data_IF_528737342466
#
_entry.id   IF_528737342466
#
_cell.length_a   1.000
_cell.length_b   1.000
_cell.length_c   1.000
_cell.angle_alpha   90.00
_cell.angle_beta   90.00
_cell.angle_gamma   90.00
#
_symmetry.space_group_name_H-M   'P 1'
#
loop_
_entity.id
_entity.type
_entity.pdbx_description
1 polymer ?
#
# COMPACT_ATOMS: atom_id res chain seq x y z
N UNK A 1 -65.83 -5.67 5.65
CA UNK A 1 -66.32 -5.67 4.23
C UNK A 1 -65.82 -4.35 3.54
N UNK A 2 -64.81 -4.41 3.18
CA UNK A 2 -64.42 -2.77 2.15
C UNK A 2 -63.88 -1.24 2.80
N UNK A 3 -63.68 -0.43 1.93
CA UNK A 3 -62.40 -0.76 1.71
C UNK A 3 -62.11 1.21 1.98
N UNK A 4 -60.55 0.95 1.48
CA UNK A 4 -59.74 1.81 1.29
C UNK A 4 -59.76 2.93 0.25
N UNK A 5 -59.45 4.19 0.56
CA UNK A 5 -59.06 5.62 -0.18
C UNK A 5 -58.72 6.61 0.14
N UNK A 6 -57.98 7.56 0.16
CA UNK A 6 -56.79 7.93 -0.09
C UNK A 6 -56.18 8.94 0.24
N UNK A 7 -54.83 9.23 0.74
CA UNK A 7 -54.17 9.79 0.71
C UNK A 7 -52.40 9.44 0.81
N UNK A 8 -52.31 9.71 -0.86
CA UNK A 8 -50.91 9.50 -1.90
C UNK A 8 -50.46 11.10 -0.82
N UNK A 9 -49.42 10.93 0.13
CA UNK A 9 -47.58 11.67 0.09
C UNK A 9 -46.66 10.94 0.42
N UNK A 10 -46.35 10.31 -0.74
CA UNK A 10 -44.83 9.82 -1.06
C UNK A 10 -43.61 11.05 -1.09
N UNK A 11 -42.89 10.89 0.34
CA UNK A 11 -41.53 11.64 0.33
C UNK A 11 -40.69 11.00 -0.49
N UNK A 12 -40.58 11.78 -1.73
CA UNK A 12 -39.37 11.75 -2.19
C UNK A 12 -38.06 11.19 -1.90
N UNK A 13 -37.48 10.08 -2.19
CA UNK A 13 -36.19 9.54 -1.74
C UNK A 13 -35.10 10.26 -2.65
N UNK A 14 -34.45 11.29 -1.75
CA UNK A 14 -33.44 12.10 -2.04
C UNK A 14 -32.24 11.27 -2.99
N UNK A 15 -32.11 11.98 -3.85
CA UNK A 15 -31.32 11.67 -5.01
C UNK A 15 -29.48 12.28 -4.36
N UNK A 16 -28.93 11.14 -4.23
CA UNK A 16 -27.22 10.83 -3.64
C UNK A 16 -26.84 10.28 -4.41
N UNK A 17 -26.25 11.09 -5.64
CA UNK A 17 -24.88 10.59 -6.49
C UNK A 17 -24.43 12.00 -7.56
N UNK A 18 -24.04 12.57 -6.51
CA UNK A 18 -23.16 13.55 -7.73
C UNK A 18 -22.14 12.74 -7.57
N UNK A 19 -21.93 11.88 -8.93
CA UNK A 19 -20.51 11.24 -9.57
C UNK A 19 -19.20 12.12 -9.55
N UNK A 20 -18.19 12.24 -8.65
CA UNK A 20 -16.89 12.77 -8.56
C UNK A 20 -16.44 12.11 -10.14
N UNK A 21 -15.30 12.84 -11.08
CA UNK A 21 -14.71 12.15 -12.26
C UNK A 21 -13.61 11.40 -11.37
N UNK A 22 -13.61 10.22 -11.78
CA UNK A 22 -11.81 9.17 -11.27
C UNK A 22 -13.20 8.20 -10.30
N UNK A 23 -14.14 7.92 -10.18
CA UNK A 23 -14.89 6.77 -9.89
C UNK A 23 -14.67 5.58 -10.83
N UNK A 24 -13.50 4.44 -10.51
CA UNK A 24 -14.06 3.38 -11.24
C UNK A 24 -14.78 2.26 -10.28
N UNK A 25 -15.52 2.21 -11.43
CA UNK A 25 -16.83 1.09 -10.98
C UNK A 25 -16.25 -0.48 -10.49
N UNK A 26 -16.07 -0.14 -8.62
CA UNK A 26 -15.61 -1.62 -8.29
C UNK A 26 -16.07 -3.20 -8.99
N UNK A 27 -17.15 -3.03 -9.23
CA UNK A 27 -17.46 -4.12 -10.19
C UNK A 27 -17.27 -4.54 -11.12
N UNK A 28 -16.27 -3.72 -12.13
CA UNK A 28 -15.74 -3.47 -13.37
C UNK A 28 -14.60 -3.57 -13.27
N UNK A 29 -13.37 -3.54 -12.00
CA UNK A 29 -11.86 -3.66 -11.33
C UNK A 29 -12.00 -4.90 -11.08
N UNK A 30 -13.57 -5.60 -10.36
CA UNK A 30 -13.35 -6.92 -10.02
C UNK A 30 -13.40 -8.15 -11.15
N UNK A 31 -13.71 -7.84 -12.49
CA UNK A 31 -13.85 -8.39 -13.45
C UNK A 31 -12.39 -8.77 -14.07
N UNK A 32 -11.43 -7.98 -13.75
CA UNK A 32 -9.79 -7.93 -14.34
C UNK A 32 -9.41 -9.13 -13.42
N UNK A 33 -9.60 -10.13 -14.50
CA UNK A 33 -8.46 -11.48 -13.88
C UNK A 33 -7.26 -11.35 -13.52
N UNK A 34 -6.31 -10.84 -14.27
CA UNK A 34 -5.10 -10.21 -13.85
C UNK A 34 -4.98 -9.60 -12.75
N UNK A 35 -4.28 -9.89 -11.41
CA UNK A 35 -4.29 -9.39 -10.30
C UNK A 35 -3.40 -7.93 -10.60
N UNK A 36 -2.46 -8.32 -11.44
CA UNK A 36 -1.41 -7.03 -12.02
C UNK A 36 -2.19 -6.04 -12.74
N UNK A 37 -2.87 -6.23 -13.34
CA UNK A 37 -3.65 -5.73 -14.05
C UNK A 37 -4.76 -4.67 -13.41
N UNK A 38 -5.50 -5.41 -12.25
CA UNK A 38 -6.15 -4.70 -12.11
C UNK A 38 -5.49 -3.69 -11.19
N UNK A 39 -4.31 -3.90 -10.38
CA UNK A 39 -3.79 -2.94 -9.28
C UNK A 39 -2.77 -1.80 -10.06
N UNK A 40 -2.41 -1.97 -11.45
CA UNK A 40 -1.89 -0.80 -12.03
C UNK A 40 -3.52 -0.26 -12.53
N UNK A 41 -4.80 -0.45 -13.26
CA UNK A 41 -5.69 0.34 -13.25
C UNK A 41 -6.23 1.19 -12.45
N UNK A 42 -6.41 0.56 -10.80
CA UNK A 42 -6.32 1.25 -9.68
C UNK A 42 -5.77 2.25 -9.23
N UNK A 43 -4.32 2.26 -9.68
CA UNK A 43 -3.24 3.24 -9.35
C UNK A 43 -3.83 3.91 -10.71
N UNK A 44 -3.43 3.97 -11.94
CA UNK A 44 -3.19 4.95 -13.30
C UNK A 44 -4.97 5.68 -12.76
N UNK A 45 -5.88 4.89 -12.42
CA UNK A 45 -7.01 5.47 -12.32
C UNK A 45 -6.97 6.52 -10.95
N UNK A 46 -6.35 7.05 -10.21
CA UNK A 46 -5.87 7.90 -9.26
C UNK A 46 -5.51 8.33 -9.48
N UNK A 47 -4.11 8.22 -10.37
CA UNK A 47 -3.26 8.94 -10.67
C UNK A 47 -3.78 9.95 -12.25
N UNK A 48 -5.09 9.77 -12.82
CA UNK A 48 -5.84 10.04 -13.94
C UNK A 48 -6.93 11.38 -13.49
N UNK A 49 -7.60 10.69 -11.70
CA UNK A 49 -8.16 11.64 -11.18
C UNK A 49 -7.86 12.88 -10.60
N UNK A 50 -5.96 12.80 -10.28
CA UNK A 50 -5.92 13.80 -9.68
C UNK A 50 -4.55 14.55 -10.80
N UNK A 51 -4.75 14.66 -12.26
CA UNK A 51 -4.30 15.42 -12.69
C UNK A 51 -4.33 16.78 -13.22
N UNK A 52 -4.34 18.00 -12.96
CA UNK A 52 -3.40 18.67 -13.64
C UNK A 52 -1.34 18.28 -13.26
N UNK A 53 -1.43 18.13 -14.87
CA UNK A 53 0.08 17.34 -14.67
C UNK A 53 0.50 16.46 -15.09
N UNK A 54 0.44 15.43 -15.87
CA UNK A 54 0.33 14.20 -16.44
C UNK A 54 2.29 13.69 -16.20
N UNK A 55 2.89 14.17 -16.06
CA UNK A 55 4.44 14.01 -16.00
C UNK A 55 5.51 14.85 -15.66
N UNK A 56 5.29 14.87 -14.32
CA UNK A 56 7.13 14.52 -13.73
C UNK A 56 7.83 13.54 -13.40
N UNK A 57 8.87 12.61 -14.43
CA UNK A 57 9.55 12.20 -14.48
C UNK A 57 10.36 12.20 -12.97
N UNK A 58 9.82 11.03 -11.87
CA UNK A 58 10.81 9.99 -11.18
C UNK A 58 12.03 9.69 -10.96
N UNK A 59 12.73 10.67 -12.14
CA UNK A 59 14.15 11.00 -12.09
C UNK A 59 15.16 11.50 -10.74
N UNK A 60 15.59 11.26 -9.95
CA UNK A 60 16.95 11.89 -9.18
C UNK A 60 17.11 13.51 -9.44
N UNK A 61 15.95 14.35 -9.53
CA UNK A 61 15.53 15.29 -9.68
C UNK A 61 17.15 15.84 -8.94
N UNK A 62 18.06 17.19 -9.43
CA UNK A 62 18.72 17.24 -9.24
C UNK A 62 18.46 18.41 -7.92
N UNK A 63 18.69 18.39 -6.63
CA UNK A 63 18.03 18.80 -5.86
C UNK A 63 18.60 20.61 -5.56
N UNK A 64 20.00 20.50 -5.59
CA UNK A 64 20.46 22.48 -5.82
C UNK A 64 21.96 21.72 -5.92
N UNK A 65 22.87 23.15 -6.39
CA UNK A 65 24.26 23.62 -6.43
C UNK A 65 24.39 24.00 -5.08
N UNK A 66 25.00 23.09 -3.77
CA UNK A 66 25.51 23.96 -2.81
C UNK A 66 27.52 24.52 -3.22
N UNK A 67 27.03 25.71 -2.81
CA UNK A 67 28.70 26.11 -2.50
C UNK A 67 29.98 25.27 -1.69
N UNK A 68 30.45 24.35 -2.31
CA UNK A 68 31.58 24.13 -1.59
C UNK A 68 32.06 24.41 -0.12
N UNK A 69 31.97 24.00 0.74
CA UNK A 69 32.36 23.91 2.15
C UNK A 69 33.34 23.43 2.89
N UNK A 70 34.76 23.46 3.62
CA UNK A 70 35.68 22.94 4.09
C UNK A 70 35.34 21.88 4.90
N UNK A 71 35.62 20.40 4.78
CA UNK A 71 34.91 19.75 5.58
C UNK A 71 33.76 18.62 4.37
N UNK A 72 33.37 19.38 3.41
CA UNK A 72 32.36 18.39 2.58
C UNK A 72 33.58 17.57 1.45
N UNK A 73 32.91 16.25 1.61
CA UNK A 73 33.77 15.60 0.18
C UNK A 73 34.00 15.43 -0.91
N UNK A 74 35.21 16.14 -1.44
CA UNK A 74 35.92 16.13 -2.70
C UNK A 74 35.27 15.06 -3.81
N UNK A 75 35.41 14.14 -3.18
CA UNK A 75 33.84 13.28 -4.41
C UNK A 75 33.36 13.56 -5.30
N UNK A 76 32.10 14.43 -4.39
CA UNK A 76 30.99 14.92 -4.39
C UNK A 76 30.99 16.37 -5.61
N UNK A 77 31.97 16.90 -5.73
CA UNK A 77 32.39 18.18 -6.81
C UNK A 77 31.82 18.31 -8.04
N UNK A 78 31.55 19.07 -9.09
CA UNK A 78 31.25 18.98 -10.10
C UNK A 78 32.20 19.95 -10.86
N UNK A 79 33.15 18.93 -11.36
CA UNK A 79 34.47 19.43 -12.25
C UNK A 79 33.84 20.05 -13.86
N UNK A 80 32.31 19.86 -14.39
CA UNK A 80 31.90 20.17 -15.31
C UNK A 80 31.32 22.07 -15.02
N UNK A 81 30.63 22.04 -14.29
CA UNK A 81 30.38 23.39 -13.43
C UNK A 81 31.66 24.25 -13.30
N UNK A 82 32.42 23.59 -12.20
CA UNK A 82 33.85 24.40 -12.17
C UNK A 82 34.53 25.37 -13.12
N UNK A 83 34.24 24.23 -14.44
CA UNK A 83 35.02 24.79 -15.04
C UNK A 83 34.77 26.18 -16.00
N UNK A 84 33.25 26.24 -15.76
CA UNK A 84 32.35 27.40 -16.53
C UNK A 84 32.20 28.39 -15.14
N UNK A 85 32.11 28.23 -13.98
CA UNK A 85 32.01 29.08 -12.83
C UNK A 85 33.08 29.77 -11.98
N UNK A 86 34.13 29.10 -12.62
CA UNK A 86 35.58 29.16 -11.42
C UNK A 86 34.98 29.45 -9.85
N UNK A 87 34.21 28.28 -9.64
CA UNK A 87 33.89 28.25 -8.36
C UNK A 87 33.96 27.02 -8.04
N UNK A 88 33.66 26.00 -6.93
CA UNK A 88 33.54 24.40 -6.06
C UNK A 88 32.15 24.47 -5.79
N UNK A 89 31.39 23.71 -6.50
CA UNK A 89 29.71 23.83 -6.11
C UNK A 89 30.08 22.05 -5.92
N UNK A 90 28.85 21.49 -5.05
CA UNK A 90 28.72 19.80 -4.47
C UNK A 90 27.64 20.09 -5.20
N UNK A 91 27.26 18.39 -5.86
CA UNK A 91 26.09 18.50 -6.43
C UNK A 91 25.18 17.57 -5.34
N UNK A 92 23.73 17.99 -4.92
CA UNK A 92 23.03 16.87 -3.69
C UNK A 92 22.14 16.61 -4.95
N UNK A 93 21.92 15.35 -4.48
CA UNK A 93 20.93 15.14 -4.92
C UNK A 93 19.87 14.45 -3.84
N UNK A 94 18.72 14.94 -4.02
CA UNK A 94 18.09 14.52 -2.77
C UNK A 94 17.73 12.89 -2.64
N UNK A 95 18.43 12.76 -1.65
CA UNK A 95 18.06 10.76 -1.38
C UNK A 95 16.59 10.92 -1.55
N UNK A 96 16.35 9.98 -2.43
CA UNK A 96 15.10 9.41 -2.11
C UNK A 96 15.15 8.26 -0.88
N UNK A 97 14.59 8.18 -0.06
CA UNK A 97 14.70 7.52 1.16
C UNK A 97 14.01 6.26 0.77
N UNK A 98 14.70 4.67 0.23
CA UNK A 98 14.09 3.68 0.12
C UNK A 98 13.25 3.35 1.52
N UNK A 99 11.84 3.48 1.77
CA UNK A 99 11.36 3.28 2.56
C UNK A 99 10.82 1.75 2.07
N UNK A 100 11.04 0.95 3.79
CA UNK A 100 10.75 -0.50 4.02
C UNK A 100 9.27 -0.49 4.18
N UNK A 101 8.27 -0.95 3.67
CA UNK A 101 6.98 -0.98 3.43
C UNK A 101 6.89 -3.13 3.90
N UNK A 102 6.07 -3.22 4.52
CA UNK A 102 5.69 -4.66 5.04
C UNK A 102 4.20 -4.63 5.03
N UNK A 103 3.54 -5.32 4.14
CA UNK A 103 2.21 -5.60 4.09
C UNK A 103 2.19 -6.89 3.85
N UNK A 104 1.07 -7.44 5.59
CA UNK A 104 1.13 -7.92 6.53
C UNK A 104 -0.77 -8.05 6.14
N UNK A 105 -1.00 -9.35 5.56
CA UNK A 105 -1.93 -9.46 4.95
C UNK A 105 -2.59 -11.08 5.42
N UNK A 106 -4.20 -10.38 6.34
CA UNK A 106 -4.79 -11.93 7.06
C UNK A 106 -5.59 -12.39 5.71
N UNK A 107 -5.23 -13.99 5.96
CA UNK A 107 -6.05 -15.21 5.40
C UNK A 107 -6.89 -16.10 6.20
N UNK A 108 -7.40 -15.44 7.85
CA UNK A 108 -8.19 -16.15 8.55
C UNK A 108 -9.57 -16.10 7.71
N UNK A 109 -10.42 -17.19 7.94
CA UNK A 109 -11.81 -17.54 7.74
C UNK A 109 -12.66 -16.38 7.37
N UNK A 110 -12.17 -15.42 8.51
CA UNK A 110 -13.55 -14.18 8.23
C UNK A 110 -13.32 -13.20 7.32
N UNK A 111 -12.11 -13.25 6.87
CA UNK A 111 -11.80 -12.69 5.07
C UNK A 111 -12.45 -13.53 4.39
N UNK A 112 -13.52 -14.76 4.40
CA UNK A 112 -13.92 -15.26 2.98
C UNK A 112 -15.11 -14.84 2.87
N UNK A 113 -15.76 -14.07 3.94
CA UNK A 113 -16.98 -13.29 4.07
C UNK A 113 -17.52 -12.23 3.06
N UNK A 114 -18.45 -12.23 1.97
CA UNK A 114 -19.22 -11.41 1.75
C UNK A 114 -20.03 -11.78 0.91
N UNK A 115 -20.89 -10.30 0.89
CA UNK A 115 -22.10 -9.81 0.34
C UNK A 115 -22.70 -9.39 -1.22
N UNK A 116 -21.40 -9.20 -1.72
CA UNK A 116 -20.95 -8.68 -2.98
C UNK A 116 -20.75 -10.27 -3.88
N UNK A 117 -20.88 -9.39 -5.11
CA UNK A 117 -20.58 -10.55 -6.13
C UNK A 117 -18.89 -10.93 -6.10
N UNK A 118 -17.99 -10.31 -5.23
CA UNK A 118 -16.51 -10.47 -4.61
C UNK A 118 -16.51 -10.57 -3.00
N UNK A 119 -15.39 -11.25 -2.57
CA UNK A 119 -15.32 -11.46 -0.41
C UNK A 119 -14.79 -10.51 -0.32
N UNK A 120 -14.24 -10.23 1.18
CA UNK A 120 -13.47 -9.80 2.02
C UNK A 120 -11.91 -9.39 0.94
N UNK A 121 -11.29 -10.59 0.91
CA UNK A 121 -10.64 -11.22 0.80
C UNK A 121 -9.41 -10.44 -1.02
N UNK A 122 -10.68 -11.12 -1.67
CA UNK A 122 -10.93 -10.75 -3.14
C UNK A 122 -10.36 -9.24 -3.21
N UNK A 123 -11.33 -8.48 -2.28
CA UNK A 123 -11.03 -6.68 -2.48
C UNK A 123 -9.77 -6.63 -1.56
N UNK A 124 -9.35 -7.22 -0.49
CA UNK A 124 -7.62 -7.02 0.38
C UNK A 124 -6.72 -7.51 -0.60
N UNK A 125 -6.62 -8.70 -1.26
CA UNK A 125 -5.99 -8.53 -2.24
C UNK A 125 -5.46 -7.54 -3.08
N UNK A 126 -6.49 -6.73 -3.98
CA UNK A 126 -6.92 -5.87 -4.54
C UNK A 126 -6.36 -4.64 -4.23
N UNK A 127 -6.58 -4.42 -2.91
CA UNK A 127 -5.86 -3.25 -2.11
C UNK A 127 -4.44 -3.55 -1.85
N UNK A 128 -3.81 -4.92 -1.54
CA UNK A 128 -2.86 -5.27 -1.53
C UNK A 128 -1.43 -4.57 -2.66
N UNK A 129 -2.35 -5.24 -3.34
CA UNK A 129 -1.56 -5.67 -4.53
C UNK A 129 -1.36 -4.24 -5.23
N UNK A 130 -2.47 -3.58 -4.99
CA UNK A 130 -2.63 -1.99 -5.20
C UNK A 130 -1.53 -1.15 -4.57
N UNK A 131 -1.27 -1.15 -3.68
CA UNK A 131 -0.48 -0.40 -2.41
C UNK A 131 0.93 -1.42 -3.00
N UNK A 132 1.25 -2.58 -3.45
CA UNK A 132 2.81 -3.25 -3.67
C UNK A 132 2.68 -2.33 -5.00
N UNK A 133 2.11 -2.67 -5.79
CA UNK A 133 2.52 -1.98 -7.07
C UNK A 133 2.70 -0.03 -6.59
N UNK A 134 2.01 0.74 -6.28
CA UNK A 134 2.16 1.60 -5.81
C UNK A 134 3.80 2.10 -5.49
N UNK A 135 3.83 1.63 -4.39
CA UNK A 135 5.15 1.72 -3.52
C UNK A 135 6.20 0.97 -4.17
N UNK A 136 5.88 0.41 -5.24
CA UNK A 136 7.08 -0.11 -6.28
C UNK A 136 7.20 0.50 -7.17
N UNK A 137 6.29 1.50 -7.79
CA UNK A 137 6.49 2.93 -8.37
C UNK A 137 7.19 4.12 -7.37
N UNK A 138 7.37 3.78 -6.77
CA UNK A 138 8.04 4.84 -5.50
C UNK A 138 9.53 4.61 -5.47
N UNK A 139 9.85 3.35 -5.73
CA UNK A 139 11.31 2.65 -5.54
C UNK A 139 11.12 2.13 -3.93
N UNK A 140 10.13 2.04 -3.27
CA UNK A 140 10.61 1.24 -2.11
C UNK A 140 10.32 -0.18 -2.26
N UNK A 141 11.25 -0.57 -1.01
CA UNK A 141 11.19 -1.76 -0.75
C UNK A 141 9.75 -2.13 0.36
N UNK A 142 9.42 -3.16 -0.81
CA UNK A 142 8.57 -3.79 -0.53
C UNK A 142 8.20 -5.44 -0.30
N UNK A 143 8.11 -6.17 1.21
CA UNK A 143 7.87 -7.04 1.48
C UNK A 143 6.59 -7.31 1.70
N UNK A 144 6.30 -8.69 2.26
CA UNK A 144 4.68 -9.70 2.32
C UNK A 144 4.93 -10.32 3.15
N UNK A 145 3.94 -10.33 4.49
CA UNK A 145 3.74 -11.71 5.51
C UNK A 145 2.60 -11.94 5.22
N UNK A 146 1.56 -13.26 4.85
CA UNK A 146 0.68 -13.57 4.99
C UNK A 146 0.40 -14.69 6.39
N UNK A 147 -0.91 -14.39 6.84
CA UNK A 147 -1.04 -15.02 8.33
C UNK A 147 -2.50 -15.68 8.15
N UNK A 148 -2.53 -16.79 8.91
CA UNK A 148 -4.21 -17.23 9.29
C UNK A 148 -4.31 -17.28 10.77
N UNK A 149 -4.16 -18.33 11.12
CA UNK A 149 -3.45 -19.17 12.43
C UNK A 149 -1.99 -19.07 12.95
N UNK A 150 -1.26 -19.01 12.21
CA UNK A 150 0.45 -19.31 12.04
C UNK A 150 0.97 -17.94 10.57
N UNK A 151 2.24 -18.01 10.56
CA UNK A 151 2.53 -17.15 9.57
C UNK A 151 2.41 -18.00 8.10
N UNK A 152 1.81 -17.94 7.20
CA UNK A 152 2.12 -18.42 6.11
C UNK A 152 3.60 -17.89 5.05
N UNK A 153 3.25 -17.10 3.93
CA UNK A 153 4.41 -16.68 3.52
C UNK A 153 5.07 -15.40 3.73
N UNK A 154 6.29 -15.64 3.96
CA UNK A 154 7.35 -14.57 4.45
C UNK A 154 7.92 -13.72 3.25
N UNK A 155 8.33 -12.56 2.44
CA UNK A 155 8.43 -12.70 1.36
C UNK A 155 9.06 -11.18 2.05
N UNK A 156 10.90 -10.79 2.10
CA UNK A 156 11.55 -10.20 2.86
C UNK A 156 10.80 -8.50 1.81
N UNK A 157 11.39 -7.15 2.59
CA UNK A 157 11.45 -6.48 2.08
C UNK A 157 12.20 -6.23 1.09
N UNK A 158 12.59 -5.89 0.10
CA UNK A 158 13.27 -5.69 -0.93
C UNK A 158 12.68 -5.03 -2.65
N UNK A 159 13.77 -4.40 -3.09
CA UNK A 159 13.78 -3.59 -4.43
C UNK A 159 14.80 -4.68 -5.60
N UNK A 160 13.91 -5.20 -6.17
CA UNK A 160 14.45 -5.89 -7.33
C UNK A 160 13.77 -5.83 -8.52
N UNK A 161 14.26 -6.41 -9.92
CA UNK A 161 13.30 -6.82 -10.82
C UNK A 161 13.18 -8.62 -10.55
N UNK A 162 11.75 -8.49 -11.32
CA UNK A 162 10.83 -9.67 -10.52
C UNK A 162 10.35 -9.48 -9.25
N UNK A 163 10.49 -8.98 -8.19
CA UNK A 163 10.47 -8.89 -6.43
C UNK A 163 8.57 -8.54 -6.57
N UNK A 164 8.34 -7.91 -7.22
CA UNK A 164 6.46 -7.24 -7.26
C UNK A 164 5.72 -8.03 -7.83
N UNK A 165 6.24 -9.13 -9.10
CA UNK A 165 5.49 -10.65 -9.50
C UNK A 165 5.51 -12.14 -8.19
N UNK A 166 6.80 -11.68 -7.55
CA UNK A 166 6.38 -12.86 -6.20
C UNK A 166 5.46 -12.33 -5.44
N UNK A 167 5.64 -11.08 -4.96
CA UNK A 167 4.26 -10.56 -4.21
C UNK A 167 2.73 -11.00 -5.12
N UNK A 168 2.84 -10.76 -6.37
CA UNK A 168 1.59 -11.30 -6.61
C UNK A 168 1.00 -12.55 -6.40
N UNK A 169 1.85 -13.46 -6.89
CA UNK A 169 1.75 -14.93 -6.74
C UNK A 169 1.62 -15.03 -5.39
N UNK A 170 2.08 -14.81 -4.41
CA UNK A 170 1.68 -14.71 -2.99
C UNK A 170 0.53 -14.73 -2.37
N UNK A 171 -0.10 -13.68 -2.88
CA UNK A 171 -1.43 -12.69 -2.79
C UNK A 171 -2.22 -13.57 -3.29
N UNK A 172 -1.86 -14.54 -4.51
CA UNK A 172 -3.60 -14.77 -4.90
C UNK A 172 -3.40 -16.19 -4.34
N UNK A 173 -2.60 -16.98 -3.56
CA UNK A 173 -3.11 -18.30 -2.78
C UNK A 173 -4.05 -17.83 -2.34
N UNK A 174 -4.87 -19.23 -1.88
CA UNK A 174 -6.49 -19.24 -1.49
C UNK A 174 -6.41 -18.61 -0.18
N UNK A 175 -7.47 -18.95 0.52
CA UNK A 175 -7.40 -19.07 2.25
C UNK A 175 -7.41 -20.49 2.65
N UNK A 176 -6.69 -20.44 3.50
CA UNK A 176 -6.09 -22.01 3.67
C UNK A 176 -6.79 -22.23 5.63
N UNK A 177 -7.25 -20.76 6.02
CA UNK A 177 -6.72 -20.82 7.77
C UNK A 177 -8.47 -21.52 8.15
N UNK A 178 -8.67 -21.89 9.21
CA UNK A 178 -9.36 -22.69 9.93
C UNK A 178 -9.89 -21.41 10.86
N UNK A 179 -8.92 -20.84 11.39
CA UNK A 179 -9.25 -19.96 12.81
C UNK A 179 -8.66 -18.28 12.44
N UNK A 180 -8.77 -17.55 13.15
CA UNK A 180 -8.46 -15.85 13.59
C UNK A 180 -7.34 -16.15 14.54
N UNK A 181 -6.22 -16.14 14.37
CA UNK A 181 -5.29 -15.63 15.79
C UNK A 181 -4.83 -14.56 14.98
N UNK A 182 -4.46 -13.60 15.52
CA UNK A 182 -3.41 -12.15 15.56
C UNK A 182 -2.19 -12.18 16.40
N UNK A 183 -2.22 -12.89 17.42
CA UNK A 183 -1.19 -12.70 18.62
C UNK A 183 0.09 -13.16 18.06
N UNK A 184 0.15 -14.16 17.51
CA UNK A 184 1.27 -15.44 17.05
C UNK A 184 2.21 -14.55 15.69
N UNK A 185 1.57 -14.41 14.79
CA UNK A 185 1.71 -14.05 13.65
C UNK A 185 2.46 -12.19 13.92
N UNK A 186 1.74 -11.49 14.71
CA UNK A 186 2.48 -9.81 14.90
C UNK A 186 3.60 -10.18 15.76
N UNK A 187 3.47 -10.99 16.84
CA UNK A 187 4.51 -11.22 17.70
C UNK A 187 5.88 -11.69 16.83
N UNK A 188 5.56 -12.74 16.04
CA UNK A 188 6.52 -13.61 15.40
C UNK A 188 6.90 -12.19 14.22
N UNK A 189 6.09 -11.34 13.54
CA UNK A 189 6.47 -10.46 12.89
C UNK A 189 7.46 -9.59 13.49
N UNK A 190 6.74 -9.23 14.47
CA UNK A 190 7.85 -8.39 15.70
C UNK A 190 8.97 -8.83 15.66
N UNK A 191 9.55 -10.00 15.79
CA UNK A 191 10.85 -10.52 15.89
C UNK A 191 11.53 -10.72 14.69
N UNK A 192 10.85 -10.52 13.27
CA UNK A 192 11.64 -10.81 11.65
C UNK A 192 11.95 -8.97 11.50
N UNK A 193 11.28 -8.49 11.80
CA UNK A 193 11.06 -7.16 11.51
C UNK A 193 12.50 -6.76 11.94
N UNK A 194 13.83 -6.27 11.87
CA UNK A 194 14.77 -5.61 12.39
C UNK A 194 15.20 -4.19 11.62
N UNK A 195 14.50 -3.63 10.92
CA UNK A 195 14.89 -2.42 10.48
C UNK A 195 13.28 -2.05 10.48
N UNK A 196 13.53 -0.41 10.61
CA UNK A 196 12.83 1.00 10.65
C UNK A 196 11.77 0.76 9.37
N UNK A 197 10.19 0.92 9.31
CA UNK A 197 9.39 1.21 8.06
C UNK A 197 8.16 1.17 8.72
N UNK A 198 7.46 1.43 7.41
CA UNK A 198 5.79 1.17 7.42
C UNK A 198 5.27 -0.06 7.98
N UNK A 199 4.32 -0.86 8.14
CA UNK A 199 3.64 -1.57 8.40
C UNK A 199 1.98 -1.47 7.93
N UNK A 200 1.69 -2.30 7.06
CA UNK A 200 0.44 -2.21 6.56
C UNK A 200 -0.59 -3.09 7.27
N UNK A 201 -1.00 -3.32 8.08
CA UNK A 201 -1.87 -4.66 8.33
C UNK A 201 -3.49 -4.52 7.60
N UNK A 202 -3.62 -5.79 6.61
CA UNK A 202 -4.62 -5.94 6.01
C UNK A 202 -5.53 -6.77 6.65
N UNK A 203 -6.55 -6.78 7.17
CA UNK A 203 -6.97 -7.27 8.42
C UNK A 203 -9.00 -7.22 8.54
N UNK A 204 -9.87 -7.44 8.91
CA UNK A 204 -11.06 -6.77 9.30
C UNK A 204 -10.85 -7.01 10.60
N UNK A 205 -9.71 -7.32 11.37
CA UNK A 205 -9.40 -6.77 12.85
C UNK A 205 -10.43 -7.86 13.63
N UNK A 206 -10.71 -8.99 13.89
CA UNK A 206 -11.54 -10.13 14.20
C UNK A 206 -11.35 -10.55 15.26
N UNK A 207 -10.68 -9.94 16.66
CA UNK A 207 -9.80 -9.85 17.67
C UNK A 207 -9.96 -9.36 18.84
N UNK A 208 -10.24 -10.05 19.70
CA UNK A 208 -9.86 -8.57 21.27
C UNK A 208 -9.15 -7.82 21.58
N UNK A 209 -10.11 -6.61 21.23
CA UNK A 209 -9.18 -4.82 21.20
C UNK A 209 -8.14 -5.01 22.28
N UNK A 210 -8.01 -5.58 23.41
CA UNK A 210 -6.89 -5.63 24.53
C UNK A 210 -5.38 -6.35 23.99
N UNK A 211 -6.09 -7.29 23.10
CA UNK A 211 -4.53 -8.25 22.53
C UNK A 211 -4.03 -7.33 21.31
N UNK A 212 -5.15 -7.20 20.37
CA UNK A 212 -4.66 -5.68 19.19
C UNK A 212 -3.90 -4.65 19.94
N UNK A 213 -4.21 -3.98 21.00
CA UNK A 213 -3.48 -2.92 21.50
C UNK A 213 -2.16 -3.45 21.70
N UNK A 214 -1.99 -3.95 22.41
CA UNK A 214 -0.85 -5.09 23.10
C UNK A 214 -0.06 -5.26 21.78
N UNK A 215 -0.20 -6.01 20.82
CA UNK A 215 0.84 -6.65 19.56
C UNK A 215 1.20 -4.80 18.81
N UNK A 216 0.36 -3.96 18.31
CA UNK A 216 0.57 -3.52 17.93
C UNK A 216 0.88 -1.80 18.23
N UNK A 217 1.01 -1.31 19.77
CA UNK A 217 2.04 -1.12 20.72
C UNK A 217 3.49 -1.82 20.92
N UNK A 218 3.24 -3.59 20.38
CA UNK A 218 5.18 -3.45 20.59
C UNK A 218 5.30 -3.64 19.21
N UNK A 219 4.88 -3.28 18.01
CA UNK A 219 5.45 -3.34 16.69
C UNK A 219 5.63 -1.47 16.78
N UNK A 220 4.86 -0.66 17.25
CA UNK A 220 5.48 0.88 17.64
C UNK A 220 6.62 0.89 18.44
N UNK A 221 6.92 -0.11 19.44
CA UNK A 221 7.93 0.13 20.39
C UNK A 221 9.50 -0.27 19.62
N UNK A 222 9.15 -0.68 18.37
CA UNK A 222 10.50 -1.19 17.46
C UNK A 222 10.52 0.06 16.34
N UNK A 223 10.16 1.13 16.70
CA UNK A 223 10.40 2.39 15.65
C UNK A 223 9.24 2.36 14.27
N UNK A 224 8.29 0.99 14.15
CA UNK A 224 7.50 0.78 13.27
C UNK A 224 6.16 1.53 13.28
N UNK A 225 6.05 2.21 12.18
CA UNK A 225 4.56 2.98 11.69
C UNK A 225 3.62 1.95 11.53
N UNK A 226 2.89 1.76 11.79
CA UNK A 226 1.57 1.16 11.69
C UNK A 226 0.53 1.37 11.41
N UNK A 227 -0.18 1.23 10.33
CA UNK A 227 -1.24 1.84 9.89
C UNK A 227 -2.22 0.91 8.84
#
# INVERSE_FOLDING_TARGET
MMANQSGSASPARASLASGGAGEHDPHALMRIKSLTLRARAVVEGFYTGLHRSPYHGFSVEFSEYRPYVQGDDPGGLDWKLYARSDRYYIKRFEDETDRLVYLIFDRSRSMGFGTLAYDKSQYAVTLAATLAYFMSLQRDSVGLLTFDESIGDWIPARQRPGHFRQLMVALTRPLAGAGTNLDQPLTQLAQRITKRGLVILISDLLAPIAELRTNLAMLRSRGQEVM
#
